data_IF_070378760889
#
_entry.id   IF_070378760889
#
_cell.length_a   1.000
_cell.length_b   1.000
_cell.length_c   1.000
_cell.angle_alpha   90.00
_cell.angle_beta   90.00
_cell.angle_gamma   90.00
#
_symmetry.space_group_name_H-M   'P 1'
#
loop_
_entity.id
_entity.type
_entity.pdbx_description
1 polymer ?
#
# COMPACT_ATOMS: atom_id res chain seq x y z
N UNK A 1 -13.26 -34.65 -26.37
CA UNK A 1 -14.02 -34.01 -25.31
C UNK A 1 -14.50 -32.99 -26.79
N UNK A 2 -15.52 -33.06 -26.70
CA UNK A 2 -16.06 -31.91 -27.93
C UNK A 2 -16.01 -30.21 -27.36
N UNK A 3 -15.83 -29.65 -28.71
CA UNK A 3 -15.52 -28.21 -28.44
C UNK A 3 -17.24 -27.21 -27.50
N UNK A 4 -18.18 -27.91 -27.30
CA UNK A 4 -19.03 -27.48 -26.28
C UNK A 4 -18.41 -27.46 -24.79
N UNK A 5 -18.05 -28.93 -24.78
CA UNK A 5 -17.42 -29.20 -22.77
C UNK A 5 -16.41 -28.47 -22.68
N UNK A 6 -15.53 -28.08 -23.45
CA UNK A 6 -14.21 -27.12 -23.20
C UNK A 6 -15.21 -26.05 -22.65
N UNK A 7 -15.92 -25.32 -23.80
CA UNK A 7 -16.22 -23.93 -23.04
C UNK A 7 -17.40 -23.70 -22.06
N UNK A 8 -17.98 -25.12 -21.74
CA UNK A 8 -18.72 -24.81 -20.77
C UNK A 8 -17.73 -25.02 -19.37
N UNK A 9 -16.44 -25.62 -19.15
CA UNK A 9 -15.62 -25.66 -18.27
C UNK A 9 -14.57 -24.38 -18.21
N UNK A 10 -14.57 -23.85 -19.19
CA UNK A 10 -13.46 -22.50 -19.48
C UNK A 10 -14.98 -21.18 -18.38
N UNK A 11 -16.09 -21.58 -18.86
CA UNK A 11 -17.30 -20.52 -18.59
C UNK A 11 -17.36 -20.58 -17.08
N UNK A 12 -17.37 -21.62 -16.86
CA UNK A 12 -17.11 -22.12 -14.88
C UNK A 12 -15.83 -21.80 -14.39
N UNK A 13 -14.64 -22.26 -15.00
CA UNK A 13 -13.59 -21.55 -14.05
C UNK A 13 -13.74 -19.73 -14.29
N UNK A 14 -13.65 -19.52 -15.35
CA UNK A 14 -14.26 -18.08 -15.20
C UNK A 14 -15.12 -17.32 -14.36
N UNK A 15 -15.68 -17.86 -13.90
CA UNK A 15 -16.97 -17.51 -13.51
C UNK A 15 -16.61 -17.53 -11.88
N UNK A 16 -15.74 -18.72 -11.63
CA UNK A 16 -14.75 -18.86 -10.48
C UNK A 16 -13.81 -17.97 -9.68
N UNK A 17 -13.24 -17.72 -10.89
CA UNK A 17 -12.28 -16.61 -10.84
C UNK A 17 -12.68 -15.40 -10.70
N UNK A 18 -13.57 -15.00 -11.15
CA UNK A 18 -14.24 -13.76 -11.46
C UNK A 18 -14.40 -13.33 -9.73
N UNK A 19 -15.53 -14.29 -9.03
CA UNK A 19 -16.29 -14.23 -7.51
C UNK A 19 -14.77 -14.24 -6.93
N UNK A 20 -13.67 -14.59 -7.13
CA UNK A 20 -12.66 -14.81 -6.28
C UNK A 20 -11.62 -13.29 -6.21
N UNK A 21 -11.64 -13.18 -7.46
CA UNK A 21 -11.24 -11.48 -7.84
C UNK A 21 -12.03 -10.24 -7.17
N UNK A 22 -12.73 -10.50 -7.10
CA UNK A 22 -13.93 -9.55 -6.18
C UNK A 22 -13.87 -9.71 -4.87
N UNK A 23 -13.56 -10.68 -4.42
CA UNK A 23 -13.09 -11.42 -2.79
C UNK A 23 -12.06 -10.47 -2.15
N UNK A 24 -10.97 -10.79 -3.38
CA UNK A 24 -9.71 -10.23 -2.96
C UNK A 24 -9.73 -9.18 -2.96
N UNK A 25 -10.39 -8.12 -4.30
CA UNK A 25 -10.76 -6.80 -3.86
C UNK A 25 -10.96 -6.24 -2.56
N UNK A 26 -12.15 -6.76 -2.10
CA UNK A 26 -12.75 -6.65 -1.11
C UNK A 26 -12.00 -5.99 0.01
N UNK A 27 -11.39 -7.70 0.00
CA UNK A 27 -10.39 -8.08 1.14
C UNK A 27 -8.89 -7.04 1.54
N UNK A 28 -8.48 -6.41 0.22
CA UNK A 28 -7.44 -5.61 0.07
C UNK A 28 -7.96 -4.25 0.28
N UNK A 29 -9.34 -3.53 0.19
CA UNK A 29 -9.26 -2.37 -0.04
C UNK A 29 -9.76 -2.10 1.72
N UNK A 30 -10.33 -3.30 2.96
CA UNK A 30 -10.55 -3.92 3.94
C UNK A 30 -8.82 -3.12 4.57
N UNK A 31 -7.97 -4.33 4.43
CA UNK A 31 -6.74 -3.97 4.40
C UNK A 31 -5.95 -2.93 4.68
N UNK A 32 -6.24 -2.04 3.53
CA UNK A 32 -5.80 -0.44 3.21
C UNK A 32 -6.76 0.41 4.08
N UNK A 33 -7.99 0.17 4.30
CA UNK A 33 -8.04 1.26 5.39
C UNK A 33 -7.83 0.65 6.65
N UNK A 34 -7.77 -0.40 6.92
CA UNK A 34 -7.13 -0.85 8.55
C UNK A 34 -5.70 -0.12 8.70
N UNK A 35 -4.76 -0.27 7.56
CA UNK A 35 -3.66 0.25 7.78
C UNK A 35 -3.43 1.30 7.89
N UNK A 36 -4.28 2.46 6.92
CA UNK A 36 -4.49 3.85 7.47
C UNK A 36 -4.58 4.44 8.73
N UNK A 37 -5.80 3.73 9.46
CA UNK A 37 -6.48 3.41 10.71
C UNK A 37 -5.18 3.41 11.79
N UNK A 38 -4.17 2.51 11.54
CA UNK A 38 -3.03 1.95 12.48
C UNK A 38 -1.71 2.61 12.43
N UNK A 39 -1.64 3.27 10.96
CA UNK A 39 -0.94 4.49 11.22
C UNK A 39 -1.21 5.73 11.94
N UNK A 40 -2.66 6.23 11.52
CA UNK A 40 -3.12 7.25 12.56
C UNK A 40 -2.68 7.33 14.12
N UNK A 41 -3.27 6.24 14.52
CA UNK A 41 -3.14 5.42 16.01
C UNK A 41 -1.88 5.34 16.17
N UNK A 42 -1.00 5.15 15.43
CA UNK A 42 0.54 4.80 15.72
C UNK A 42 1.35 6.42 16.17
N UNK A 43 0.57 7.52 15.09
CA UNK A 43 1.11 8.96 14.68
C UNK A 43 -0.03 9.99 15.75
N UNK A 44 -0.75 9.42 16.65
CA UNK A 44 -1.38 9.81 17.14
C UNK A 44 -1.38 11.60 17.95
N UNK A 45 -0.42 11.30 18.66
CA UNK A 45 0.13 12.05 19.21
C UNK A 45 0.73 13.27 18.22
N UNK A 46 1.53 13.13 17.44
CA UNK A 46 2.30 13.78 16.51
C UNK A 46 1.24 14.90 15.75
N UNK A 47 0.50 13.81 15.24
CA UNK A 47 -0.78 14.38 14.86
C UNK A 47 -1.51 15.30 15.82
N UNK A 48 -2.33 15.14 16.69
CA UNK A 48 -3.11 16.00 17.71
C UNK A 48 -1.61 17.20 18.03
N UNK A 49 -0.67 16.79 18.24
CA UNK A 49 0.30 18.27 18.35
C UNK A 49 0.28 19.38 16.87
N UNK A 50 -0.20 19.05 15.89
CA UNK A 50 0.14 19.45 14.78
C UNK A 50 1.79 19.07 14.12
N UNK A 51 2.16 18.27 14.81
CA UNK A 51 3.75 18.40 14.23
C UNK A 51 3.64 16.93 12.44
N UNK A 52 2.67 16.75 12.31
CA UNK A 52 2.80 15.70 11.36
C UNK A 52 1.04 15.95 11.11
N UNK A 53 0.96 16.73 9.83
CA UNK A 53 -0.47 16.67 9.04
C UNK A 53 -0.61 15.36 7.78
N UNK A 54 -1.74 15.04 8.33
CA UNK A 54 -2.31 13.65 7.58
C UNK A 54 -3.62 14.36 6.49
N UNK A 55 -3.50 14.00 4.96
CA UNK A 55 -4.77 14.19 4.56
C UNK A 55 -4.73 13.26 3.39
N UNK A 56 -5.78 13.02 2.83
CA UNK A 56 -6.29 11.98 1.86
C UNK A 56 -7.14 12.86 0.65
N UNK A 57 -6.47 12.26 -0.32
CA UNK A 57 -6.63 12.58 -1.65
C UNK A 57 -7.10 11.24 -3.01
N UNK A 58 -8.29 11.97 -3.67
CA UNK A 58 -8.52 10.65 -4.27
C UNK A 58 -7.56 10.09 -5.37
N UNK A 59 -7.42 8.69 -6.19
CA UNK A 59 -7.18 8.04 -7.17
C UNK A 59 -7.25 8.96 -8.32
N UNK A 60 -6.54 9.90 -9.02
CA UNK A 60 -7.37 10.09 -9.79
C UNK A 60 -6.95 9.79 -11.10
N UNK A 61 -5.86 8.69 -11.09
CA UNK A 61 -5.41 8.24 -12.63
C UNK A 61 -4.75 6.80 -12.33
N UNK A 62 -5.54 6.08 -12.17
CA UNK A 62 -5.54 4.33 -12.84
C UNK A 62 -6.18 4.09 -13.87
N UNK A 63 -5.44 3.63 -14.93
CA UNK A 63 -6.06 3.11 -16.41
C UNK A 63 -6.75 2.25 -16.18
N UNK A 64 -6.96 1.05 -14.98
CA UNK A 64 -7.40 -0.23 -15.13
C UNK A 64 -8.42 -0.96 -14.28
N UNK A 65 -8.90 0.31 -13.06
CA UNK A 65 -10.22 -0.60 -12.51
C UNK A 65 -11.07 0.71 -12.29
N UNK A 66 -12.19 0.60 -12.35
CA UNK A 66 -13.06 1.20 -11.87
C UNK A 66 -14.03 1.51 -10.19
N UNK A 67 -12.81 0.84 -9.66
CA UNK A 67 -13.05 0.43 -8.53
C UNK A 67 -12.60 0.93 -7.05
N UNK A 68 -11.85 2.36 -7.93
CA UNK A 68 -10.56 3.09 -6.78
C UNK A 68 -12.01 3.68 -6.33
N UNK A 69 -12.63 4.12 -6.14
CA UNK A 69 -13.73 5.38 -5.52
C UNK A 69 -13.38 5.13 -3.99
N UNK A 70 -13.65 4.35 -3.55
CA UNK A 70 -13.22 3.95 -2.19
C UNK A 70 -11.82 3.70 -1.86
N UNK A 71 -10.94 4.16 -2.59
CA UNK A 71 -9.38 3.99 -1.58
C UNK A 71 -8.52 5.89 -1.96
N UNK A 72 -8.27 5.93 -0.99
CA UNK A 72 -7.04 7.14 -1.09
C UNK A 72 -5.85 7.25 -0.85
N UNK A 73 -5.07 8.18 -1.65
CA UNK A 73 -3.72 8.03 -1.35
C UNK A 73 -3.84 8.92 0.35
N UNK A 74 -2.75 8.78 1.23
CA UNK A 74 -3.00 9.42 2.58
C UNK A 74 -1.22 9.87 2.33
N UNK A 75 -1.33 11.00 2.49
CA UNK A 75 -0.23 11.89 2.66
C UNK A 75 -0.35 12.50 3.88
N UNK A 76 1.39 12.57 4.31
CA UNK A 76 1.74 12.92 6.03
C UNK A 76 2.78 14.17 6.06
N UNK A 77 2.25 15.04 5.86
CA UNK A 77 3.24 16.04 6.16
C UNK A 77 3.86 16.73 7.32
N UNK A 78 5.28 16.08 7.42
CA UNK A 78 6.31 16.00 8.50
C UNK A 78 6.51 17.41 8.98
N UNK A 79 6.69 18.11 9.99
CA UNK A 79 6.63 19.00 10.39
C UNK A 79 5.92 20.52 9.64
N UNK A 80 5.67 20.15 8.67
CA UNK A 80 5.44 21.33 7.64
C UNK A 80 6.60 21.13 6.56
N UNK A 81 7.41 20.14 6.81
CA UNK A 81 8.29 20.19 5.32
C UNK A 81 8.15 18.98 4.52
N UNK A 82 9.10 17.97 4.76
CA UNK A 82 8.87 16.82 3.24
C UNK A 82 7.53 16.13 3.96
N UNK A 83 7.02 15.89 2.74
CA UNK A 83 5.24 14.74 2.71
C UNK A 83 5.68 13.79 2.07
N UNK A 84 5.23 12.79 3.33
CA UNK A 84 5.22 11.03 3.09
C UNK A 84 4.22 10.98 2.49
N UNK A 85 4.39 9.79 1.04
CA UNK A 85 2.86 9.69 -0.01
C UNK A 85 2.44 7.97 -0.22
N UNK A 86 1.94 7.55 1.01
CA UNK A 86 1.28 5.88 0.58
C UNK A 86 0.13 6.27 -0.73
N UNK A 87 0.73 5.52 -1.54
CA UNK A 87 -0.12 5.50 -2.53
C UNK A 87 -0.91 3.79 -3.05
N UNK A 88 -1.96 3.52 -2.84
CA UNK A 88 -2.37 2.42 -3.20
C UNK A 88 -2.48 2.11 -4.55
N UNK A 89 -1.81 1.16 -5.09
CA UNK A 89 -1.46 0.77 -6.33
C UNK A 89 -1.57 -0.43 -7.55
N UNK A 90 -2.14 -1.13 -6.40
CA UNK A 90 -2.70 -2.43 -7.22
C UNK A 90 -3.00 -3.64 -6.70
N UNK A 91 -4.15 -4.72 -6.84
CA UNK A 91 -4.13 -6.02 -6.54
C UNK A 91 -3.01 -6.69 -7.69
N UNK A 92 -3.36 -8.39 -6.87
CA UNK A 92 -2.53 -9.43 -7.67
C UNK A 92 -1.23 -9.36 -8.04
N UNK A 93 -0.49 -9.04 -7.29
CA UNK A 93 1.08 -8.77 -7.35
C UNK A 93 1.12 -10.65 -7.49
N UNK A 94 2.08 -11.17 -7.91
CA UNK A 94 2.70 -12.15 -8.09
C UNK A 94 3.17 -13.03 -6.53
N UNK A 95 2.34 -13.41 -5.89
CA UNK A 95 2.77 -13.49 -3.93
C UNK A 95 2.08 -12.59 -3.37
N UNK A 96 1.43 -11.65 -3.60
CA UNK A 96 1.04 -10.87 -2.72
C UNK A 96 -0.41 -10.07 -3.09
N UNK A 97 -1.66 -10.11 -2.07
CA UNK A 97 -2.91 -9.37 -2.37
C UNK A 97 -2.98 -7.98 -2.86
N UNK A 98 -2.33 -7.44 -2.45
CA UNK A 98 -1.77 -5.93 -2.86
C UNK A 98 -1.11 -5.30 -2.94
N UNK A 99 -1.08 -4.09 -3.10
CA UNK A 99 0.63 -3.21 -2.57
C UNK A 99 0.29 -1.40 -2.48
N UNK A 100 0.87 -0.74 -1.84
CA UNK A 100 1.10 0.34 -1.82
C UNK A 100 2.28 0.91 -1.82
N UNK A 101 2.90 1.82 -3.14
CA UNK A 101 3.58 2.56 -3.20
C UNK A 101 4.18 3.39 -1.84
N UNK A 102 4.95 3.19 -1.49
CA UNK A 102 5.44 4.67 -0.12
C UNK A 102 6.40 5.26 -0.19
N UNK A 103 6.65 6.69 -0.37
CA UNK A 103 7.88 7.44 -1.01
C UNK A 103 7.99 8.93 -0.48
N UNK A 104 9.33 9.83 -0.72
CA UNK A 104 8.45 10.85 -1.05
C UNK A 104 8.01 11.87 -1.38
N UNK A 105 7.57 12.75 -1.63
CA UNK A 105 6.52 13.53 -2.29
C UNK A 105 7.82 14.24 -3.07
N UNK A 106 7.52 14.02 -4.79
CA UNK A 106 8.99 14.15 -5.86
C UNK A 106 9.75 13.14 -5.80
N UNK A 107 9.74 12.29 -4.91
CA UNK A 107 11.12 10.97 -5.26
C UNK A 107 10.07 9.95 -5.38
N UNK A 108 9.43 9.89 -6.68
CA UNK A 108 8.64 8.62 -6.51
C UNK A 108 9.54 7.90 -7.26
N UNK A 109 10.44 7.56 -7.56
CA UNK A 109 11.66 6.77 -8.44
C UNK A 109 12.08 6.29 -6.94
N UNK A 110 12.69 6.36 -5.63
CA UNK A 110 12.77 6.20 -4.77
C UNK A 110 12.04 5.40 -3.55
N UNK A 111 10.81 4.74 -4.62
CA UNK A 111 9.80 4.23 -3.35
C UNK A 111 9.94 2.55 -3.20
N UNK A 112 9.68 2.30 -1.80
CA UNK A 112 9.28 1.39 -1.37
C UNK A 112 8.26 0.72 -1.20
N UNK A 113 8.26 -0.29 -1.25
CA UNK A 113 6.46 -1.28 -1.71
C UNK A 113 6.42 -1.47 -0.28
N UNK A 114 5.16 -1.42 0.17
CA UNK A 114 4.20 -2.33 0.84
C UNK A 114 3.80 -3.70 0.40
N UNK A 115 3.72 -4.59 0.87
CA UNK A 115 3.01 -6.05 0.25
C UNK A 115 1.73 -6.24 1.41
N UNK A 116 1.06 -6.70 0.71
CA UNK A 116 0.04 -7.29 1.58
C UNK A 116 0.14 -9.24 1.32
N UNK A 117 0.79 -9.49 2.60
CA UNK A 117 1.46 -11.19 2.03
C UNK A 117 0.10 -12.24 2.95
N UNK A 118 -0.21 -12.64 2.55
CA UNK A 118 -0.68 -14.00 3.26
C UNK A 118 0.18 -15.01 3.58
N UNK A 119 0.28 -15.27 4.72
CA UNK A 119 1.56 -16.54 5.38
C UNK A 119 0.79 -17.92 5.66
N UNK A 120 -0.47 -17.62 5.99
CA UNK A 120 -1.41 -18.81 6.38
C UNK A 120 -2.59 -18.67 6.09
N UNK A 121 -3.63 -19.51 5.67
CA UNK A 121 -4.59 -19.15 5.60
C UNK A 121 -5.57 -17.78 6.13
N UNK A 122 -5.89 -16.69 5.28
CA UNK A 122 -6.55 -15.69 5.96
C UNK A 122 -5.77 -15.02 7.29
N UNK A 123 -4.36 -15.25 7.46
CA UNK A 123 -3.78 -14.30 7.93
C UNK A 123 -2.70 -13.66 7.09
N UNK A 124 -3.43 -12.22 6.83
CA UNK A 124 -2.82 -11.27 6.14
C UNK A 124 -2.04 -10.35 6.60
N UNK A 125 -0.61 -9.69 6.31
CA UNK A 125 0.06 -8.92 6.96
C UNK A 125 0.95 -8.25 6.42
N UNK A 126 1.01 -7.08 6.49
CA UNK A 126 1.90 -5.55 5.71
C UNK A 126 3.32 -6.04 5.80
N UNK A 127 4.04 -5.98 4.80
CA UNK A 127 5.75 -6.24 4.36
C UNK A 127 6.11 -5.38 3.71
N UNK A 128 7.21 -4.26 4.72
CA UNK A 128 8.01 -3.33 4.10
C UNK A 128 9.46 -4.03 3.25
N UNK A 129 9.12 -3.44 2.01
CA UNK A 129 9.92 -4.07 0.52
C UNK A 129 10.95 -3.01 0.11
N UNK A 130 12.13 -2.83 1.15
CA UNK A 130 13.59 -1.78 0.32
C UNK A 130 14.24 -2.17 -0.58
N UNK A 131 13.67 -2.00 -2.03
CA UNK A 131 14.67 -2.59 -3.22
C UNK A 131 14.54 -4.09 -3.63
N UNK A 132 14.52 -4.33 -4.67
CA UNK A 132 14.75 -5.21 -5.11
C UNK A 132 15.75 -6.36 -5.44
N UNK A 133 16.79 -5.91 -4.82
CA UNK A 133 18.22 -6.38 -5.05
C UNK A 133 18.59 -7.23 -3.84
N UNK A 134 17.92 -6.72 -2.53
CA UNK A 134 18.36 -7.39 -1.01
C UNK A 134 17.15 -8.08 -0.48
N UNK A 135 17.14 -8.45 -0.12
CA UNK A 135 15.79 -9.62 0.64
C UNK A 135 15.71 -8.47 1.91
N UNK A 136 15.82 -7.33 1.91
CA UNK A 136 15.73 -6.47 2.79
C UNK A 136 13.82 -6.43 3.33
N UNK A 137 13.39 -7.18 3.44
CA UNK A 137 11.67 -7.63 3.88
C UNK A 137 11.71 -7.41 5.40
N UNK A 138 10.64 -6.97 5.52
CA UNK A 138 10.75 -6.62 7.11
C UNK A 138 8.78 -6.61 7.53
N UNK A 139 8.15 -6.89 8.91
CA UNK A 139 6.86 -6.17 8.93
C UNK A 139 6.85 -4.93 8.89
N UNK A 140 5.61 -4.53 8.19
CA UNK A 140 5.47 -3.19 8.65
C UNK A 140 4.47 -2.71 9.41
N UNK A 141 5.28 -2.36 10.92
CA UNK A 141 4.76 -1.93 11.86
C UNK A 141 4.84 -0.44 12.59
N UNK A 142 4.36 -0.05 13.27
CA UNK A 142 4.69 0.85 14.44
C UNK A 142 6.62 1.11 14.21
N UNK A 143 6.99 0.58 14.53
CA UNK A 143 8.30 0.85 14.92
C UNK A 143 9.14 0.97 13.19
N UNK A 144 9.02 -0.24 12.51
CA UNK A 144 9.64 -0.22 11.20
C UNK A 144 8.41 0.76 10.35
N UNK A 145 7.85 1.91 10.83
CA UNK A 145 7.57 2.66 10.21
C UNK A 145 7.96 4.49 10.76
N UNK A 146 8.10 4.61 12.01
CA UNK A 146 8.64 5.26 12.59
C UNK A 146 10.30 5.83 12.19
N UNK A 147 11.04 4.43 12.17
CA UNK A 147 12.25 4.03 11.87
C UNK A 147 12.54 4.95 10.59
N UNK A 148 11.43 4.64 9.57
CA UNK A 148 11.96 5.21 7.88
C UNK A 148 11.21 6.80 8.42
N UNK A 149 10.60 6.97 8.77
CA UNK A 149 9.98 8.55 8.88
C UNK A 149 10.99 9.37 9.38
N UNK A 150 12.22 8.75 10.39
CA UNK A 150 13.58 9.35 11.04
C UNK A 150 14.22 9.21 9.97
N UNK A 151 14.77 8.32 8.94
CA UNK A 151 15.44 8.07 8.00
C UNK A 151 15.38 9.48 7.03
N UNK A 152 14.27 9.24 6.83
CA UNK A 152 13.92 10.35 5.98
C UNK A 152 14.05 12.14 5.94
N UNK A 153 13.88 12.02 7.30
CA UNK A 153 13.46 13.81 8.00
C UNK A 153 15.53 13.41 7.79
N UNK A 154 15.97 12.38 8.59
CA UNK A 154 17.40 12.89 8.46
C UNK A 154 17.85 13.06 6.71
N UNK A 155 17.76 12.49 6.70
CA UNK A 155 17.94 12.70 4.63
C UNK A 155 17.52 14.02 3.99
N UNK A 156 16.51 14.76 4.39
CA UNK A 156 16.02 16.06 4.28
C UNK A 156 16.79 17.34 4.69
N UNK A 157 17.41 16.49 6.32
CA UNK A 157 17.91 18.15 7.07
C UNK A 157 19.42 18.21 6.48
N UNK A 158 20.00 17.37 6.18
CA UNK A 158 21.31 17.15 5.25
C UNK A 158 21.42 17.94 3.98
N UNK A 159 20.45 17.94 3.23
CA UNK A 159 20.59 18.39 2.18
C UNK A 159 20.09 19.98 2.38
N UNK A 160 19.64 20.42 3.36
CA UNK A 160 19.70 21.25 3.72
C UNK A 160 20.75 22.86 4.12
N UNK A 161 21.54 21.78 4.56
CA UNK A 161 22.87 22.44 5.01
C UNK A 161 23.45 22.78 4.14
N UNK A 162 23.81 22.43 2.74
CA UNK A 162 24.78 22.57 1.63
C UNK A 162 23.97 23.64 0.87
#
# INVERSE_FOLDING_TARGET
MEFKEKLAKLAEKNKTHVQKLEQDKITWIREVKKLYEDIENWLKESIDCGHIVAEYYSLQHIEYEEFIEQLFIMELTLGGGPCVVLEPTGINIIGAFGKIDLYLRGHKEEKIMLLLIERQKNELRWELWKNNKDHNKSPFNKDTFEKLLSEWIDKTDKISEE
#
